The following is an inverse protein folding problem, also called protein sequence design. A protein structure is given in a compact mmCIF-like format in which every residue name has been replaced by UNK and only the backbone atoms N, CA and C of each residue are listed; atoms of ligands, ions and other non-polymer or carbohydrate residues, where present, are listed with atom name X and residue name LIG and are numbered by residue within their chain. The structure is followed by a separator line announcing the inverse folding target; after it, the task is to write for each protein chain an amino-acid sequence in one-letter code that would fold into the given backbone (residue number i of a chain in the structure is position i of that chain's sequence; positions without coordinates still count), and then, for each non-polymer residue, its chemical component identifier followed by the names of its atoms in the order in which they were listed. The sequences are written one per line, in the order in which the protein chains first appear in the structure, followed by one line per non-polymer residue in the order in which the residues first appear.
data_IF_044251870038
#
_entry.id   IF_044251870038
#
_cell.length_a   1.000
_cell.length_b   1.000
_cell.length_c   1.000
_cell.angle_alpha   90.00
_cell.angle_beta   90.00
_cell.angle_gamma   90.00
#
_symmetry.space_group_name_H-M   'P 1'
#
loop_
_entity.id
_entity.type
_entity.pdbx_description
1 polymer ?
#
# COMPACT_ATOMS: atom_id res chain seq x y z
N UNK A 1 5.96 -30.79 -7.37
CA UNK A 1 5.57 -30.18 -8.61
C UNK A 1 5.69 -28.40 -7.51
N UNK A 2 6.58 -27.66 -6.88
CA UNK A 2 6.86 -26.27 -6.90
C UNK A 2 8.22 -25.81 -6.77
N UNK A 3 9.72 -26.19 -7.32
CA UNK A 3 10.82 -25.53 -8.07
C UNK A 3 10.19 -24.01 -9.18
N UNK A 4 9.09 -24.08 -9.31
CA UNK A 4 9.34 -22.67 -10.30
C UNK A 4 9.12 -21.23 -9.52
N UNK A 5 8.04 -21.41 -8.37
CA UNK A 5 7.67 -20.05 -7.31
C UNK A 5 8.84 -19.41 -7.25
N UNK A 6 9.65 -20.59 -6.51
CA UNK A 6 11.02 -20.03 -5.73
C UNK A 6 11.92 -19.32 -6.71
N UNK A 7 12.09 -20.14 -7.72
CA UNK A 7 13.20 -19.52 -8.80
C UNK A 7 12.40 -18.02 -9.13
N UNK A 8 11.31 -18.14 -9.15
CA UNK A 8 10.74 -16.53 -10.22
C UNK A 8 10.55 -15.20 -9.22
N UNK A 9 10.83 -15.82 -7.99
CA UNK A 9 10.95 -14.85 -6.62
C UNK A 9 12.64 -14.17 -6.48
N UNK A 10 13.42 -15.41 -7.09
CA UNK A 10 14.76 -15.19 -7.07
C UNK A 10 15.07 -14.48 -8.50
N UNK A 11 14.85 -14.51 -9.62
CA UNK A 11 14.77 -14.40 -11.44
C UNK A 11 14.36 -12.72 -10.91
N UNK A 12 13.08 -12.42 -10.50
CA UNK A 12 12.79 -10.91 -10.87
C UNK A 12 13.60 -10.08 -9.68
N UNK A 13 14.49 -10.57 -8.66
CA UNK A 13 15.56 -9.66 -8.06
C UNK A 13 16.91 -9.31 -9.09
N UNK A 14 16.85 -10.05 -10.02
CA UNK A 14 18.04 -9.73 -11.38
C UNK A 14 17.34 -8.67 -12.37
N UNK A 15 15.89 -7.89 -12.35
CA UNK A 15 15.49 -7.35 -13.32
C UNK A 15 15.49 -5.79 -12.88
N UNK A 16 16.18 -5.16 -12.85
CA UNK A 16 16.44 -3.58 -12.41
C UNK A 16 15.71 -2.41 -13.26
N UNK A 17 14.26 -2.25 -12.59
CA UNK A 17 13.90 -0.69 -12.93
C UNK A 17 14.78 0.15 -13.03
N UNK A 18 15.48 1.08 -13.37
CA UNK A 18 16.42 1.75 -12.91
C UNK A 18 15.92 2.84 -12.37
N UNK A 19 16.12 2.99 -10.75
CA UNK A 19 15.83 4.71 -10.07
C UNK A 19 16.57 5.62 -10.81
N UNK A 20 15.85 6.79 -11.19
CA UNK A 20 16.50 7.82 -11.54
C UNK A 20 16.19 8.84 -10.19
N UNK A 21 17.37 9.61 -10.15
CA UNK A 21 17.82 10.40 -9.17
C UNK A 21 16.77 11.74 -9.15
N UNK A 22 16.08 11.89 -8.47
CA UNK A 22 15.33 13.27 -8.48
C UNK A 22 15.36 14.22 -7.19
N UNK A 23 16.34 15.23 -7.36
CA UNK A 23 16.22 15.94 -5.79
C UNK A 23 15.08 17.03 -5.73
N UNK A 24 14.21 16.84 -6.21
CA UNK A 24 12.90 17.52 -5.97
C UNK A 24 11.95 16.05 -5.28
N UNK A 25 11.95 15.06 -6.42
CA UNK A 25 11.24 14.09 -5.52
C UNK A 25 11.77 13.38 -3.74
N UNK A 26 12.71 13.42 -4.08
CA UNK A 26 12.88 13.31 -2.68
C UNK A 26 13.06 14.09 -1.38
N UNK A 27 13.10 16.00 -1.70
CA UNK A 27 12.43 16.62 -0.85
C UNK A 27 11.11 16.72 -0.82
N UNK A 28 10.39 16.56 -1.80
CA UNK A 28 8.32 16.37 -1.90
C UNK A 28 8.14 14.71 -0.50
N UNK A 29 8.66 13.88 -0.99
CA UNK A 29 8.91 12.33 -0.24
C UNK A 29 8.88 12.68 1.12
N UNK A 30 10.06 13.55 1.09
CA UNK A 30 10.31 14.20 2.65
C UNK A 30 9.12 14.76 3.51
N UNK A 31 8.29 15.89 2.55
CA UNK A 31 7.39 16.71 3.03
C UNK A 31 6.18 16.14 3.18
N UNK A 32 5.98 14.85 2.47
CA UNK A 32 4.92 14.18 2.59
C UNK A 32 5.25 12.85 3.76
N UNK A 33 6.27 13.15 4.78
CA UNK A 33 5.95 11.81 5.64
C UNK A 33 5.89 12.98 7.04
N UNK A 34 4.37 13.09 7.11
CA UNK A 34 3.91 13.62 8.25
C UNK A 34 3.09 12.95 9.86
N UNK A 35 3.07 13.58 10.74
CA UNK A 35 2.49 12.74 11.95
C UNK A 35 1.31 13.98 12.07
N UNK A 36 0.33 13.71 11.92
CA UNK A 36 -0.65 14.06 11.81
C UNK A 36 -1.40 13.38 13.41
N UNK A 37 -1.38 13.60 14.43
CA UNK A 37 -2.06 13.21 15.26
C UNK A 37 -1.60 11.47 15.81
N UNK A 38 -3.40 11.37 15.41
CA UNK A 38 -3.47 9.68 15.61
C UNK A 38 -3.66 9.16 14.40
N UNK A 39 -2.45 10.09 13.06
CA UNK A 39 -2.15 8.92 11.96
C UNK A 39 -1.16 9.63 11.50
N UNK A 40 -0.10 8.93 11.23
CA UNK A 40 0.70 8.81 10.07
C UNK A 40 1.28 9.21 8.60
N UNK A 41 1.43 9.95 8.29
CA UNK A 41 1.65 9.97 6.33
C UNK A 41 2.66 9.62 6.15
N UNK A 42 3.28 8.08 5.12
CA UNK A 42 3.90 7.73 4.47
C UNK A 42 3.86 7.90 2.74
N UNK A 43 4.76 9.27 2.36
CA UNK A 43 4.47 9.29 0.80
C UNK A 43 5.91 9.26 0.03
N UNK A 44 5.78 8.85 -0.71
CA UNK A 44 7.10 8.84 -1.67
C UNK A 44 6.70 8.59 -3.23
N UNK A 45 7.21 9.57 -3.75
CA UNK A 45 7.68 9.69 -5.29
C UNK A 45 9.02 9.10 -5.83
N UNK A 46 8.75 8.80 -6.79
CA UNK A 46 10.12 7.67 -7.73
C UNK A 46 10.29 7.59 -8.78
N UNK A 47 11.27 7.97 -9.54
CA UNK A 47 11.17 7.97 -11.18
C UNK A 47 12.17 6.61 -11.60
N UNK A 48 11.83 6.08 -12.02
CA UNK A 48 12.15 4.72 -12.92
C UNK A 48 12.42 4.49 -14.16
N UNK A 49 13.24 4.01 -14.96
CA UNK A 49 13.31 3.92 -16.41
C UNK A 49 13.11 2.47 -16.74
N UNK A 50 12.20 1.97 -17.82
CA UNK A 50 11.48 1.18 -18.39
C UNK A 50 12.99 0.54 -19.54
N UNK A 51 14.05 1.48 -19.52
CA UNK A 51 14.84 0.80 -20.62
C UNK A 51 15.29 -1.15 -20.80
N UNK A 52 14.91 -1.82 -21.03
CA UNK A 52 15.16 -3.21 -20.92
C UNK A 52 16.73 -2.81 -21.08
N UNK A 53 17.63 -3.33 -20.18
CA UNK A 53 18.84 -3.89 -20.28
C UNK A 53 19.66 -5.01 -19.87
N UNK A 54 20.72 -5.38 -20.12
CA UNK A 54 21.26 -7.25 -19.52
C UNK A 54 20.04 -8.20 -19.69
N UNK A 55 19.84 -8.66 -18.85
CA UNK A 55 18.87 -9.85 -19.01
C UNK A 55 17.22 -9.44 -19.42
N UNK A 56 16.98 -8.46 -18.65
CA UNK A 56 15.74 -8.03 -19.17
C UNK A 56 14.50 -8.44 -20.28
N UNK A 57 15.04 -8.87 -21.04
CA UNK A 57 14.75 -9.59 -22.26
C UNK A 57 14.55 -10.61 -22.39
N UNK A 58 15.52 -11.70 -21.62
CA UNK A 58 14.68 -12.98 -21.34
C UNK A 58 14.10 -13.50 -20.32
N UNK A 59 13.76 -12.22 -19.08
CA UNK A 59 12.60 -11.80 -17.70
C UNK A 59 11.61 -12.00 -18.76
N UNK A 60 11.36 -10.86 -19.40
CA UNK A 60 9.97 -10.18 -20.43
C UNK A 60 9.30 -11.63 -21.08
N UNK A 61 10.57 -12.36 -21.64
CA UNK A 61 10.51 -13.62 -22.45
C UNK A 61 9.54 -14.60 -21.78
N UNK A 62 10.18 -15.10 -20.63
CA UNK A 62 9.92 -16.00 -19.79
C UNK A 62 8.45 -15.52 -19.00
N UNK A 63 8.15 -14.25 -18.65
CA UNK A 63 6.84 -14.08 -17.88
C UNK A 63 5.70 -13.78 -19.48
N UNK A 64 6.39 -13.87 -20.33
CA UNK A 64 5.22 -14.26 -21.70
C UNK A 64 4.55 -15.86 -21.56
N UNK A 65 6.00 -16.32 -20.59
CA UNK A 65 5.54 -18.08 -21.04
C UNK A 65 4.74 -18.77 -20.24
N UNK A 66 4.75 -18.28 -18.68
CA UNK A 66 3.37 -18.41 -18.03
C UNK A 66 2.19 -18.24 -17.63
N UNK A 67 1.83 -17.18 -19.19
CA UNK A 67 0.14 -16.82 -19.24
C UNK A 67 -0.29 -17.16 -21.25
N UNK A 68 -1.06 -18.86 -20.44
CA UNK A 68 -2.04 -19.20 -21.58
C UNK A 68 -1.68 -17.77 -22.92
N UNK A 69 -1.50 -18.11 -23.65
CA UNK A 69 -0.78 -17.23 -25.41
C UNK A 69 -2.00 -16.60 -25.79
N UNK A 70 -3.39 -17.11 -25.41
CA UNK A 70 -4.81 -16.07 -26.23
C UNK A 70 -5.44 -16.00 -25.25
N UNK A 71 -4.94 -15.33 -23.48
CA UNK A 71 -5.58 -15.15 -23.05
C UNK A 71 -5.60 -13.34 -22.56
N UNK A 72 -6.62 -12.93 -23.43
CA UNK A 72 -6.44 -11.06 -22.96
C UNK A 72 -6.93 -10.89 -21.71
N UNK A 73 -5.48 -10.52 -20.66
CA UNK A 73 -5.77 -10.38 -18.94
C UNK A 73 -6.61 -8.95 -19.31
N UNK A 74 -7.66 -8.95 -18.19
CA UNK A 74 -8.54 -7.74 -18.28
C UNK A 74 -7.72 -7.28 -17.07
N UNK A 75 -7.43 -5.99 -17.08
CA UNK A 75 -7.02 -5.12 -15.53
C UNK A 75 -8.33 -4.81 -14.97
N UNK A 76 -8.27 -4.74 -13.45
CA UNK A 76 -9.39 -4.46 -13.21
C UNK A 76 -10.32 -2.76 -13.30
N UNK A 77 -11.73 -2.91 -13.00
CA UNK A 77 -12.39 -1.53 -13.09
C UNK A 77 -11.49 -0.19 -12.15
N UNK A 78 -11.16 0.65 -12.54
CA UNK A 78 -10.95 1.41 -11.72
C UNK A 78 -11.56 1.81 -10.39
N UNK A 79 -11.00 1.31 -9.24
CA UNK A 79 -11.20 1.50 -7.94
C UNK A 79 -10.69 2.46 -6.81
N UNK A 80 -11.80 3.54 -6.81
CA UNK A 80 -10.75 4.48 -5.99
C UNK A 80 -12.02 5.11 -4.81
N UNK A 81 -11.75 4.62 -3.45
CA UNK A 81 -12.52 4.73 -2.37
C UNK A 81 -13.59 5.73 -2.65
N UNK A 82 -14.50 4.30 -2.35
CA UNK A 82 -16.03 4.58 -1.72
C UNK A 82 -16.74 3.26 -1.54
N UNK A 83 -16.45 2.30 -0.49
CA UNK A 83 -17.56 1.54 0.14
C UNK A 83 -18.83 1.86 -0.22
N UNK A 84 -19.40 2.01 -0.62
CA UNK A 84 -21.28 1.18 -0.75
C UNK A 84 -21.42 0.44 -1.88
N UNK A 85 -21.67 -0.79 -0.95
CA UNK A 85 -22.77 -1.85 -1.68
C UNK A 85 -23.60 -2.37 -0.87
N UNK A 86 -25.14 -2.70 -1.99
CA UNK A 86 -25.25 -2.90 -3.57
C UNK A 86 -26.86 -2.77 -3.29
N UNK A 87 -27.03 -2.36 -4.44
CA UNK A 87 -28.66 -3.33 -4.83
C UNK A 87 -28.95 -3.24 -6.29
N UNK A 88 -29.61 -4.49 -6.82
CA UNK A 88 -30.34 -4.29 -7.91
C UNK A 88 -29.77 -5.14 -9.47
N UNK A 89 -29.47 -6.44 -9.64
CA UNK A 89 -30.45 -7.42 -10.33
C UNK A 89 -30.77 -6.90 -11.60
N UNK A 90 -30.51 -6.69 -12.82
CA UNK A 90 -31.10 -6.88 -13.68
C UNK A 90 -30.84 -7.46 -15.64
N UNK A 91 -30.84 -8.72 -15.77
CA UNK A 91 -30.52 -9.08 -17.56
C UNK A 91 -29.80 -9.26 -18.20
N UNK A 92 -29.34 -10.07 -18.46
CA UNK A 92 -28.46 -10.80 -19.84
C UNK A 92 -29.18 -9.88 -21.26
N UNK A 93 -27.88 -10.56 -21.91
CA UNK A 93 -27.92 -10.52 -23.48
C UNK A 93 -26.25 -10.51 -23.62
N UNK A 94 -26.54 -11.62 -25.19
CA UNK A 94 -25.38 -12.05 -25.45
C UNK A 94 -25.26 -11.40 -26.57
N UNK A 95 -24.09 -10.45 -26.84
CA UNK A 95 -23.18 -10.05 -28.17
C UNK A 95 -22.20 -9.54 -27.97
N UNK A 96 -20.95 -9.51 -28.54
CA UNK A 96 -19.59 -9.22 -28.31
C UNK A 96 -19.58 -7.69 -28.21
N UNK A 97 -18.29 -6.95 -27.17
CA UNK A 97 -17.66 -5.73 -26.97
C UNK A 97 -18.19 -5.33 -26.02
N UNK A 98 -17.66 -5.93 -24.38
CA UNK A 98 -17.56 -5.07 -23.35
C UNK A 98 -16.58 -4.26 -23.40
N UNK A 99 -17.27 -2.41 -23.24
CA UNK A 99 -16.21 -1.53 -23.65
C UNK A 99 -15.48 -1.05 -22.48
N UNK A 100 -15.08 -1.71 -21.76
CA UNK A 100 -14.01 -1.64 -20.68
C UNK A 100 -13.02 -2.51 -20.08
N UNK A 101 -12.30 -3.44 -21.01
CA UNK A 101 -11.14 -4.07 -20.83
C UNK A 101 -10.20 -3.12 -21.50
N UNK A 102 -9.70 -2.30 -20.75
CA UNK A 102 -8.78 -1.75 -21.44
C UNK A 102 -7.27 -2.39 -21.52
N UNK A 103 -7.23 -3.31 -22.36
CA UNK A 103 -5.88 -4.56 -22.47
C UNK A 103 -4.59 -3.92 -22.16
N UNK A 104 -4.33 -4.12 -20.61
CA UNK A 104 -2.70 -4.22 -20.72
C UNK A 104 -2.09 -4.24 -21.41
N UNK A 105 -0.66 -3.98 -22.27
CA UNK A 105 -0.18 -5.28 -22.66
C UNK A 105 0.88 -5.74 -21.56
N UNK A 106 1.02 -7.01 -22.18
CA UNK A 106 1.66 -7.88 -21.24
C UNK A 106 3.32 -7.17 -20.64
N UNK A 107 3.60 -6.26 -21.15
CA UNK A 107 5.19 -5.66 -21.64
C UNK A 107 4.63 -4.33 -20.03
N UNK A 108 3.89 -3.62 -20.04
CA UNK A 108 2.98 -2.45 -19.13
C UNK A 108 3.10 -3.33 -18.09
N UNK A 109 2.08 -4.62 -17.91
CA UNK A 109 2.71 -5.91 -17.29
C UNK A 109 3.45 -5.88 -16.41
N UNK A 110 4.61 -6.36 -16.63
CA UNK A 110 6.17 -6.39 -16.77
C UNK A 110 6.36 -5.24 -16.01
N UNK A 111 6.32 -3.66 -16.39
CA UNK A 111 7.16 -2.97 -16.06
C UNK A 111 6.17 -2.23 -14.59
N UNK A 112 4.74 -2.56 -14.85
CA UNK A 112 4.13 -2.20 -13.08
C UNK A 112 4.93 -3.21 -12.05
N UNK A 113 4.84 -4.53 -12.50
CA UNK A 113 5.41 -5.70 -11.51
C UNK A 113 7.07 -4.95 -10.80
N UNK A 114 7.78 -5.37 -11.78
CA UNK A 114 9.25 -4.43 -11.86
C UNK A 114 9.08 -3.27 -10.77
N UNK A 115 8.72 -2.08 -11.31
CA UNK A 115 8.93 -0.90 -10.65
C UNK A 115 8.15 -1.43 -9.05
N UNK A 116 7.35 -1.77 -8.40
CA UNK A 116 6.64 -2.38 -7.36
C UNK A 116 7.78 -3.00 -6.70
N UNK A 117 8.65 -4.05 -6.99
CA UNK A 117 9.50 -4.78 -6.74
C UNK A 117 11.02 -4.08 -6.68
N UNK A 118 11.12 -2.72 -7.35
CA UNK A 118 11.87 -2.25 -7.11
C UNK A 118 11.94 -1.47 -6.10
N UNK A 119 10.87 -0.86 -5.70
CA UNK A 119 10.26 0.19 -4.71
C UNK A 119 10.07 -0.22 -3.08
N UNK A 120 9.69 -1.18 -3.08
CA UNK A 120 9.45 -2.10 -1.96
C UNK A 120 10.54 -3.51 -1.37
N UNK A 121 11.46 -3.29 -1.94
CA UNK A 121 12.59 -4.19 -1.54
C UNK A 121 13.52 -3.60 -0.51
N UNK A 122 13.57 -4.48 0.23
CA UNK A 122 13.37 -5.94 0.80
C UNK A 122 12.10 -6.35 1.02
N UNK A 123 11.31 -5.86 1.62
CA UNK A 123 10.01 -6.20 2.63
C UNK A 123 8.98 -6.61 2.09
N UNK A 124 9.12 -6.58 0.79
CA UNK A 124 7.91 -7.24 -0.08
C UNK A 124 8.28 -7.56 -1.65
N UNK A 125 7.78 -8.71 -1.92
CA UNK A 125 7.82 -9.54 -3.33
C UNK A 125 6.33 -9.37 -3.90
N UNK A 126 5.92 -8.99 -5.41
CA UNK A 126 5.02 -8.64 -5.95
C UNK A 126 5.51 -9.43 -7.46
N UNK A 127 6.62 -10.70 -7.34
CA UNK A 127 6.48 -11.50 -8.60
C UNK A 127 5.26 -12.26 -8.94
N UNK A 128 4.21 -12.62 -8.36
CA UNK A 128 3.12 -13.27 -8.38
C UNK A 128 1.96 -12.37 -8.82
N UNK A 129 1.83 -10.83 -8.98
CA UNK A 129 1.28 -10.00 -8.89
C UNK A 129 0.40 -10.38 -9.92
N UNK A 130 -0.90 -10.48 -10.02
CA UNK A 130 -2.26 -10.50 -11.43
C UNK A 130 -2.45 -9.33 -11.94
N UNK A 131 -2.84 -9.35 -13.38
CA UNK A 131 -3.04 -8.55 -13.74
C UNK A 131 -4.46 -7.59 -13.39
N UNK A 132 -5.53 -8.45 -13.09
CA UNK A 132 -6.29 -8.15 -12.20
C UNK A 132 -6.37 -7.41 -10.40
N UNK A 133 -4.96 -6.99 -10.18
CA UNK A 133 -4.55 -6.01 -9.05
C UNK A 133 -3.92 -4.98 -9.56
N UNK A 134 -4.17 -4.45 -10.89
CA UNK A 134 -4.07 -3.30 -11.59
C UNK A 134 -4.91 -2.51 -12.48
N UNK A 135 -5.58 -1.46 -11.95
CA UNK A 135 -6.52 -0.98 -13.15
C UNK A 135 -5.94 0.53 -13.81
N UNK A 136 -6.26 0.55 -15.02
CA UNK A 136 -6.26 1.81 -15.64
C UNK A 136 -6.86 2.74 -14.96
N UNK A 137 -6.30 4.26 -15.34
CA UNK A 137 -7.24 5.14 -14.42
C UNK A 137 -7.37 6.18 -15.83
N UNK A 138 -8.76 6.21 -15.32
CA UNK A 138 -9.80 6.86 -16.76
C UNK A 138 -9.06 8.15 -17.16
N UNK A 139 -8.44 9.00 -16.11
CA UNK A 139 -7.91 10.85 -16.71
C UNK A 139 -7.35 11.06 -15.63
N UNK A 140 -6.38 12.22 -15.82
CA UNK A 140 -5.17 12.72 -15.03
C UNK A 140 -5.90 13.75 -13.97
N UNK A 141 -6.89 13.85 -14.31
CA UNK A 141 -7.93 14.82 -13.26
C UNK A 141 -8.94 13.92 -12.01
N UNK A 142 -9.21 12.85 -12.44
CA UNK A 142 -9.17 11.97 -11.81
C UNK A 142 -8.35 11.78 -10.71
N UNK A 143 -7.39 11.25 -10.92
CA UNK A 143 -6.29 10.79 -10.36
C UNK A 143 -6.01 11.75 -9.34
N UNK A 144 -5.62 13.12 -9.67
CA UNK A 144 -5.33 14.16 -9.25
C UNK A 144 -6.15 14.54 -8.17
N UNK A 145 -7.33 14.80 -8.31
CA UNK A 145 -8.80 14.67 -7.34
C UNK A 145 -8.61 13.61 -6.50
N UNK A 146 -8.50 12.40 -6.40
CA UNK A 146 -8.40 11.40 -5.78
C UNK A 146 -7.09 11.45 -4.50
N UNK A 147 -6.34 11.91 -4.99
CA UNK A 147 -4.70 12.29 -4.32
C UNK A 147 -5.06 13.80 -3.55
N UNK A 148 -5.03 14.42 -4.55
CA UNK A 148 -5.12 15.50 -4.03
C UNK A 148 -6.45 15.92 -2.44
N UNK A 149 -7.59 15.01 -2.77
CA UNK A 149 -8.58 15.32 -1.47
C UNK A 149 -8.16 14.00 -0.05
N UNK A 150 -7.08 13.03 -0.62
CA UNK A 150 -6.80 12.46 0.78
C UNK A 150 -5.56 12.98 1.20
N UNK A 151 -4.82 13.91 0.47
CA UNK A 151 -3.56 14.15 0.98
C UNK A 151 -4.18 15.88 1.94
N UNK A 152 -5.00 16.14 1.33
CA UNK A 152 -5.68 17.60 1.93
C UNK A 152 -6.22 16.93 3.21
N UNK A 153 -6.88 16.46 3.07
CA UNK A 153 -7.30 15.38 4.22
C UNK A 153 -6.33 15.21 5.29
N UNK A 154 -5.36 15.01 5.09
CA UNK A 154 -4.15 14.07 6.19
C UNK A 154 -3.24 15.34 6.43
N UNK A 155 -2.64 15.89 5.50
CA UNK A 155 -1.75 17.14 5.68
C UNK A 155 -2.46 18.91 5.94
N UNK A 156 -3.85 18.86 5.84
CA UNK A 156 -4.45 19.90 6.22
C UNK A 156 -4.12 21.18 5.05
N UNK A 157 -4.05 22.45 5.80
CA UNK A 157 -3.65 23.76 4.56
C UNK A 157 -2.02 24.12 4.36
N UNK A 158 -1.20 23.13 4.89
CA UNK A 158 -0.35 22.68 4.43
C UNK A 158 0.21 22.58 2.88
N UNK A 159 -1.24 21.39 2.34
CA UNK A 159 -1.33 20.90 1.06
C UNK A 159 -1.51 22.32 -0.26
N UNK A 160 -2.28 23.51 0.60
CA UNK A 160 -2.15 24.22 -0.70
C UNK A 160 -1.21 25.22 -1.22
N UNK A 161 0.30 24.45 -0.50
CA UNK A 161 1.38 25.07 -0.94
C UNK A 161 2.28 23.59 -1.70
N UNK A 162 2.08 22.68 -0.92
CA UNK A 162 2.51 21.22 -1.54
C UNK A 162 1.57 21.06 -2.96
N UNK A 163 1.00 20.91 -2.78
CA UNK A 163 -0.30 20.28 -4.37
C UNK A 163 0.42 21.00 -5.38
N UNK A 164 0.69 21.95 -5.41
CA UNK A 164 1.13 22.54 -6.57
C UNK A 164 2.58 22.34 -7.17
N UNK A 165 3.61 22.48 -5.54
CA UNK A 165 4.65 22.31 -6.05
C UNK A 165 5.11 20.47 -6.67
N UNK A 166 4.40 19.44 -5.64
CA UNK A 166 3.98 17.93 -6.26
C UNK A 166 3.52 17.78 -7.41
N UNK A 167 2.36 18.26 -8.16
CA UNK A 167 2.35 18.54 -9.83
C UNK A 167 2.84 18.73 -10.66
N UNK A 168 3.57 19.73 -10.47
CA UNK A 168 4.74 20.60 -11.33
C UNK A 168 5.99 19.83 -11.47
N UNK A 169 6.54 19.06 -10.12
CA UNK A 169 7.67 18.30 -9.96
C UNK A 169 7.51 16.93 -10.92
N UNK A 170 6.02 16.41 -10.66
CA UNK A 170 5.89 15.42 -11.55
C UNK A 170 5.67 15.48 -13.29
N UNK A 171 5.25 16.76 -13.41
CA UNK A 171 4.70 17.05 -14.64
C UNK A 171 6.02 17.24 -15.28
N UNK A 172 7.43 17.87 -15.01
CA UNK A 172 8.52 18.31 -15.56
C UNK A 172 9.46 16.78 -15.72
N UNK A 173 9.06 16.31 -15.04
CA UNK A 173 9.49 14.72 -14.74
C UNK A 173 8.73 13.67 -15.86
N UNK A 174 8.02 13.45 -15.96
CA UNK A 174 7.33 12.51 -17.16
C UNK A 174 6.65 13.48 -17.65
N UNK A 175 6.00 14.92 -17.92
CA UNK A 175 5.01 14.99 -18.79
C UNK A 175 3.71 14.85 -18.46
N UNK A 176 2.74 15.04 -17.67
CA UNK A 176 1.55 14.08 -16.73
C UNK A 176 0.68 14.10 -18.57
N UNK A 177 0.79 14.57 -19.32
CA UNK A 177 -0.37 14.91 -20.49
C UNK A 177 -0.16 13.75 -21.46
N UNK A 178 1.27 13.13 -21.59
CA UNK A 178 1.49 12.35 -22.37
C UNK A 178 1.69 10.61 -21.27
N UNK A 179 1.09 11.01 -20.38
CA UNK A 179 0.77 9.28 -19.41
C UNK A 179 -0.07 8.65 -19.83
N UNK A 180 -0.30 7.51 -19.81
CA UNK A 180 -1.09 6.11 -19.50
C UNK A 180 -0.68 6.38 -18.23
N UNK A 181 -2.23 6.09 -17.18
CA UNK A 181 -2.05 6.00 -15.55
C UNK A 181 -2.42 4.95 -15.03
N UNK A 182 -1.85 4.13 -13.96
CA UNK A 182 -2.28 3.25 -13.56
C UNK A 182 -2.85 2.79 -12.29
N UNK A 183 -2.72 2.14 -11.26
CA UNK A 183 -3.29 1.84 -10.10
C UNK A 183 -2.95 0.61 -9.67
N UNK A 184 -2.50 -0.11 -8.79
CA UNK A 184 -2.00 -0.94 -8.03
C UNK A 184 -2.95 -1.02 -6.64
N UNK A 185 -3.80 -1.78 -6.99
CA UNK A 185 -5.02 -2.58 -5.86
C UNK A 185 -5.53 -3.87 -5.59
N UNK A 186 -4.31 -4.20 -4.12
CA UNK A 186 -4.15 -5.48 -3.93
C UNK A 186 -5.35 -5.92 -3.40
N UNK A 187 -5.55 -6.95 -3.75
CA UNK A 187 -6.37 -7.84 -3.01
C UNK A 187 -6.34 -8.49 -1.77
N UNK A 188 -7.27 -8.42 -0.37
CA UNK A 188 -7.10 -8.04 0.49
C UNK A 188 -6.21 -9.29 1.25
N UNK A 189 -6.35 -10.20 0.74
CA UNK A 189 -5.21 -11.59 0.75
C UNK A 189 -3.76 -11.33 0.27
N UNK A 190 -3.51 -10.75 -0.36
CA UNK A 190 -2.38 -9.65 -1.25
C UNK A 190 -2.27 -8.46 -0.90
N UNK A 191 -2.80 -8.11 0.37
CA UNK A 191 -2.17 -6.11 0.62
C UNK A 191 -1.12 -6.73 1.54
N UNK A 192 0.06 -5.86 0.83
CA UNK A 192 1.45 -5.56 1.73
C UNK A 192 1.00 -4.30 2.47
N UNK A 193 0.43 -3.74 2.28
CA UNK A 193 -0.30 -2.57 3.69
C UNK A 193 -1.77 -3.13 4.18
N UNK A 194 -1.99 -4.49 4.21
CA UNK A 194 -3.18 -5.23 5.25
C UNK A 194 -2.51 -5.16 6.36
N UNK A 195 -1.33 -4.51 6.76
CA UNK A 195 -0.80 -4.21 8.36
C UNK A 195 -1.19 -3.31 9.01
N UNK A 196 -2.05 -4.34 9.76
CA UNK A 196 -3.02 -2.88 11.07
C UNK A 196 -2.51 -1.96 11.17
N UNK A 197 -3.81 -0.77 10.95
CA UNK A 197 -3.92 0.10 11.10
C UNK A 197 -4.15 1.00 9.85
N UNK A 198 -3.31 0.56 8.61
CA UNK A 198 -3.74 1.54 7.28
C UNK A 198 -5.18 2.07 7.40
N UNK A 199 -5.25 3.60 7.47
CA UNK A 199 -6.51 3.92 7.07
C UNK A 199 -6.99 4.05 5.76
N UNK A 200 -5.94 4.55 4.90
CA UNK A 200 -5.99 4.62 3.18
C UNK A 200 -4.98 4.17 2.70
N UNK A 201 -4.59 4.03 1.17
CA UNK A 201 -3.37 3.67 0.96
C UNK A 201 -3.75 4.02 -0.97
N UNK A 202 -3.10 4.51 -1.65
CA UNK A 202 -2.75 4.77 -2.79
C UNK A 202 -1.74 4.22 -4.11
N UNK A 203 -1.10 3.66 -4.86
CA UNK A 203 -0.48 3.06 -5.65
C UNK A 203 -0.79 3.56 -6.60
N UNK A 204 -0.06 5.03 -7.41
CA UNK A 204 -0.13 5.34 -8.73
C UNK A 204 1.14 5.00 -9.17
N UNK A 205 0.94 4.61 -10.87
CA UNK A 205 1.83 4.70 -11.71
C UNK A 205 1.64 5.87 -13.03
N UNK A 206 2.52 6.57 -12.88
CA UNK A 206 2.37 7.52 -14.27
C UNK A 206 3.59 7.35 -15.36
N UNK A 207 3.00 6.10 -16.52
CA UNK A 207 4.11 5.84 -17.38
C UNK A 207 4.25 6.22 -18.33
N UNK A 208 5.11 7.17 -19.47
CA UNK A 208 5.03 7.72 -20.32
C UNK A 208 6.11 6.65 -21.15
N UNK A 209 5.29 6.25 -22.49
CA UNK A 209 5.80 5.42 -23.40
C UNK A 209 7.25 6.00 -24.15
N UNK A 210 6.82 7.05 -24.52
CA UNK A 210 7.69 8.01 -25.00
C UNK A 210 9.01 8.16 -24.49
N UNK A 211 9.30 8.37 -23.44
CA UNK A 211 10.54 8.43 -22.42
C UNK A 211 10.64 7.33 -21.98
N UNK A 212 10.53 6.00 -22.00
CA UNK A 212 10.20 5.06 -21.51
C UNK A 212 10.89 4.83 -19.83
N UNK A 213 9.76 5.74 -19.21
CA UNK A 213 9.70 6.21 -17.86
C UNK A 213 8.31 6.41 -17.02
N UNK A 214 8.37 5.56 -15.62
CA UNK A 214 7.40 5.26 -15.09
C UNK A 214 7.87 6.52 -13.46
N UNK A 215 6.69 7.31 -13.46
CA UNK A 215 7.19 8.17 -12.11
C UNK A 215 6.07 6.70 -11.03
N UNK A 216 6.43 6.46 -10.35
CA UNK A 216 5.86 5.98 -9.05
C UNK A 216 5.64 6.65 -7.39
N UNK A 217 4.25 6.70 -7.52
CA UNK A 217 3.70 7.66 -6.70
C UNK A 217 2.99 6.64 -5.74
N UNK A 218 3.14 6.39 -4.53
CA UNK A 218 2.78 5.57 -3.26
C UNK A 218 2.60 6.53 -1.64
N UNK A 219 1.20 6.76 -1.64
CA UNK A 219 1.17 7.07 -0.17
C UNK A 219 -0.10 6.40 0.38
N UNK A 220 0.66 5.92 1.95
CA UNK A 220 -0.45 5.84 3.11
C UNK A 220 -0.32 6.75 3.92
N UNK A 221 -1.86 6.04 4.86
CA UNK A 221 -1.88 7.23 5.67
C UNK A 221 -2.17 5.58 7.16
N UNK A 222 -1.36 5.97 8.32
CA UNK A 222 -1.65 4.60 9.21
C UNK A 222 -1.90 5.06 10.41
N UNK A 223 -2.92 4.66 10.79
CA UNK A 223 -3.02 5.19 12.46
C UNK A 223 -1.90 5.12 13.63
N UNK A 224 -1.42 5.51 14.18
CA UNK A 224 -0.79 5.36 15.65
C UNK A 224 -1.03 4.54 16.46
N UNK A 225 -2.09 4.43 16.53
CA UNK A 225 -3.10 3.79 17.88
C UNK A 225 -2.78 2.60 17.89
N UNK A 226 -2.53 1.37 16.29
CA UNK A 226 -2.13 0.21 16.04
C UNK A 226 -1.24 -0.21 16.69
N UNK A 227 0.02 0.72 16.82
CA UNK A 227 1.63 0.22 17.55
C UNK A 227 1.38 0.18 18.72
N UNK A 228 0.05 0.56 19.76
CA UNK A 228 0.03 0.45 21.19
C UNK A 228 -1.05 -0.73 21.61
N UNK A 229 -0.77 -2.14 20.45
CA UNK A 229 -1.21 -3.45 20.67
C UNK A 229 -0.86 -4.46 21.45
N UNK A 230 0.80 -3.96 20.68
CA UNK A 230 2.25 -5.64 20.82
C UNK A 230 2.90 -5.13 22.12
N UNK A 231 3.01 -4.26 22.61
CA UNK A 231 3.90 -4.09 23.84
C UNK A 231 3.99 -3.87 25.54
N UNK A 232 2.50 -3.16 25.57
CA UNK A 232 2.22 -2.93 26.84
C UNK A 232 0.70 -3.71 27.78
N UNK A 233 0.46 -4.94 27.20
CA UNK A 233 -0.65 -5.75 27.94
C UNK A 233 -0.04 -7.32 27.84
N UNK A 234 1.13 -7.43 28.45
CA UNK A 234 1.71 -8.68 28.60
C UNK A 234 1.97 -8.21 30.10
N UNK A 235 2.34 -7.08 30.87
CA UNK A 235 2.64 -6.50 32.28
C UNK A 235 1.65 -6.16 33.90
N UNK A 236 -0.08 -6.16 33.06
CA UNK A 236 -0.36 -5.70 33.90
C UNK A 236 -1.61 -6.94 34.39
N UNK A 237 -1.61 -8.14 34.55
CA UNK A 237 -2.08 -9.29 35.07
C UNK A 237 -0.98 -10.51 35.82
N UNK A 238 -0.22 -9.47 36.88
CA UNK A 238 0.21 -10.25 38.11
C UNK A 238 -0.72 -9.63 39.62
N UNK A 239 -1.89 -9.26 39.42
CA UNK A 239 -2.13 -9.21 40.84
C UNK A 239 -1.91 -10.19 42.00
N UNK A 240 -0.80 -9.80 42.83
CA UNK A 240 -0.18 -10.39 43.86
C UNK A 240 -1.82 -11.01 44.54
N UNK A 241 -1.58 -12.13 44.97
CA UNK A 241 -2.79 -12.59 46.36
C UNK A 241 -2.00 -12.64 47.63
N UNK A 242 -2.23 -11.40 48.20
CA UNK A 242 -2.06 -10.94 49.42
C UNK A 242 -2.36 -12.74 50.09
N UNK A 243 -0.86 -13.37 50.90
CA UNK A 243 -1.67 -14.63 51.53
C UNK A 243 -1.49 -13.62 52.35
N UNK A 244 -2.55 -13.22 53.76
CA UNK A 244 -2.63 -13.48 55.01
C UNK A 244 -2.29 -14.45 55.59
N UNK A 245 -0.99 -14.41 56.70
CA UNK A 245 -0.58 -15.29 57.19
C UNK A 245 -1.51 -14.86 58.49
N UNK A 246 -2.42 -15.86 59.30
CA UNK A 246 -2.48 -16.03 60.67
C UNK A 246 -1.21 -16.15 61.50
N UNK A 247 -0.93 -15.36 62.30
CA UNK A 247 -0.16 -15.52 63.93
C UNK A 247 -0.76 -15.09 64.50
N UNK A 248 -1.23 -15.94 65.77
CA UNK A 248 -1.57 -16.26 67.05
C UNK A 248 -1.15 -14.76 68.09
N UNK A 249 -1.86 -14.89 68.93
CA UNK A 249 -1.07 -13.92 70.31
C UNK A 249 -2.37 -13.48 70.79
N UNK A 250 -2.78 -14.81 72.12
CA UNK A 250 -3.28 -14.53 73.39
C UNK A 250 -2.76 -13.44 74.06
N UNK A 251 -3.21 -12.53 74.97
CA UNK A 251 -3.41 -11.83 76.45
C UNK A 251 -4.62 -11.53 76.83
N UNK A 252 -5.35 -12.58 77.54
CA UNK A 252 -6.03 -12.18 78.55
C UNK A 252 -5.44 -11.31 79.87
N UNK A 253 -6.30 -9.98 79.97
CA UNK A 253 -6.37 -10.36 81.95
C UNK A 253 -7.56 -8.96 82.07
N UNK A 254 -8.68 -9.28 82.44
CA UNK A 254 -9.13 -8.84 83.52
C UNK A 254 -9.82 -7.55 83.89
N UNK A 255 -11.47 -7.69 83.95
CA UNK A 255 -11.59 -6.48 84.75
C UNK A 255 -13.30 -7.12 85.55
N UNK A 256 -13.12 -7.08 86.71
CA UNK A 256 -13.87 -8.04 88.01
C UNK A 256 -15.29 -8.19 88.02
N UNK A 257 -16.00 -8.83 88.21
CA UNK A 257 -17.44 -9.05 89.12
C UNK A 257 -17.78 -8.23 90.21
N UNK A 258 -18.72 -7.61 90.27
CA UNK A 258 -19.31 -6.94 91.76
C UNK A 258 -20.81 -6.67 91.13
N UNK A 259 -21.39 -7.59 90.52
CA UNK A 259 -22.94 -7.53 90.96
C UNK A 259 -22.85 -8.12 92.45
N UNK A 260 -23.57 -7.75 93.25
CA UNK A 260 -24.66 -7.35 93.43
C UNK A 260 -24.67 -6.25 94.92
N UNK A 261 -25.31 -5.13 95.19
CA UNK A 261 -26.44 -4.58 95.62
C UNK A 261 -26.82 -3.45 95.07
#
# INVERSE_FOLDING_TARGET
KTPTCVCLSLWFLQTTMKLLENSSFEALSSRLCVETGESRILGRIESYSCKMAGDDKHMFKQFCQEGEPHVLEALSPPQSTSATSPSQLGKSSEDGENPLSDKCCRKTLFYLITTLNESFRPDYDFSAARAHEFSREPSLNWVANAVNSSLFSAVGEEFNSLGPELWNAIDQEINLQGCDIYSYNPDLDSDPFGEEGSLWSFNYFFYNKKLKRIVFFTCRSVSVLSGYGRGSLDNELDMELDDEEEMDGFTEDSCPRALCV
#
